data_IF_385413210967
#
_entry.id   IF_385413210967
#
_cell.length_a   1.000
_cell.length_b   1.000
_cell.length_c   1.000
_cell.angle_alpha   90.00
_cell.angle_beta   90.00
_cell.angle_gamma   90.00
#
_symmetry.space_group_name_H-M   'P 1'
#
loop_
_entity.id
_entity.type
_entity.pdbx_description
1 polymer ?
#
# COMPACT_ATOMS: atom_id res chain seq x y z
N UNK A 1 -26.49 29.30 75.91
CA UNK A 1 -25.17 28.74 75.38
C UNK A 1 -25.34 27.31 74.77
N UNK A 2 -25.91 27.15 73.38
CA UNK A 2 -24.59 27.90 71.67
C UNK A 2 -24.09 26.49 71.89
N UNK A 3 -24.58 26.36 70.62
CA UNK A 3 -23.30 25.42 69.24
C UNK A 3 -24.29 24.54 68.51
N UNK A 4 -24.70 24.63 67.63
CA UNK A 4 -24.38 24.54 66.12
C UNK A 4 -23.30 23.44 65.40
N UNK A 5 -24.27 23.07 64.63
CA UNK A 5 -23.60 22.56 63.29
C UNK A 5 -22.51 21.14 62.68
N UNK A 6 -22.97 20.68 62.23
CA UNK A 6 -22.37 19.70 60.86
C UNK A 6 -21.47 18.88 61.10
N UNK A 7 -21.90 17.24 60.62
CA UNK A 7 -21.08 17.04 59.17
C UNK A 7 -21.84 15.58 58.69
N UNK A 8 -21.94 15.38 57.43
CA UNK A 8 -21.59 14.50 56.68
C UNK A 8 -21.68 13.16 56.83
N UNK A 9 -21.90 12.36 55.91
CA UNK A 9 -21.40 10.77 55.39
C UNK A 9 -22.22 9.94 55.09
N UNK A 10 -22.05 8.84 54.13
CA UNK A 10 -22.68 7.80 54.32
C UNK A 10 -24.12 7.79 52.92
N UNK A 11 -23.90 8.24 52.00
CA UNK A 11 -23.27 7.29 51.43
C UNK A 11 -24.12 5.89 50.72
N UNK A 12 -25.33 5.75 50.41
CA UNK A 12 -25.67 4.05 50.57
C UNK A 12 -26.58 3.97 48.97
N UNK A 13 -25.71 3.28 47.91
CA UNK A 13 -26.07 2.49 46.89
C UNK A 13 -27.50 2.62 46.36
N UNK A 14 -27.36 2.57 44.77
CA UNK A 14 -28.02 1.79 44.05
C UNK A 14 -27.52 2.19 42.50
N UNK A 15 -26.68 1.50 41.84
CA UNK A 15 -26.11 1.87 40.90
C UNK A 15 -26.33 0.66 40.22
N UNK A 16 -27.36 0.74 39.59
CA UNK A 16 -28.32 -0.35 38.26
C UNK A 16 -29.40 0.45 37.62
N UNK A 17 -29.00 1.15 36.54
CA UNK A 17 -29.86 2.22 35.80
C UNK A 17 -29.46 2.03 34.24
N UNK A 18 -29.57 1.21 33.49
CA UNK A 18 -29.47 1.60 32.17
C UNK A 18 -28.48 1.40 31.33
N UNK A 19 -27.08 1.23 31.44
CA UNK A 19 -26.15 1.91 30.33
C UNK A 19 -27.12 0.99 29.37
N UNK A 20 -27.79 1.83 28.35
CA UNK A 20 -27.86 1.19 27.47
C UNK A 20 -27.17 1.05 25.95
N UNK A 21 -26.36 -0.36 26.00
CA UNK A 21 -26.08 -0.94 25.19
C UNK A 21 -25.09 -0.06 24.28
N UNK A 22 -24.23 0.62 24.48
CA UNK A 22 -22.96 0.94 23.60
C UNK A 22 -22.73 -0.07 22.46
N UNK A 23 -23.66 -0.19 21.37
CA UNK A 23 -22.92 -1.10 20.15
C UNK A 23 -21.80 -0.89 19.82
N UNK A 24 -20.77 -1.51 19.58
CA UNK A 24 -19.52 -1.33 19.03
C UNK A 24 -20.41 -0.78 17.44
N UNK A 25 -19.40 -0.16 17.21
CA UNK A 25 -19.89 0.38 15.34
C UNK A 25 -18.72 -0.84 14.33
N UNK A 26 -19.25 -1.64 13.89
CA UNK A 26 -18.51 -2.48 13.44
C UNK A 26 -18.10 -1.44 12.13
N UNK A 27 -16.73 -0.59 12.46
CA UNK A 27 -16.33 -0.26 11.23
C UNK A 27 -15.70 -1.30 10.16
N UNK A 28 -16.26 -1.19 9.49
CA UNK A 28 -16.23 -1.99 8.07
C UNK A 28 -14.94 -1.75 7.80
N UNK A 29 -14.86 -3.08 7.79
CA UNK A 29 -13.09 -3.58 6.83
C UNK A 29 -13.99 -3.53 5.60
N UNK A 30 -13.25 -2.60 5.08
CA UNK A 30 -13.51 -2.36 3.83
C UNK A 30 -12.13 -3.45 3.32
N UNK A 31 -12.32 -4.82 2.95
CA UNK A 31 -11.69 -5.87 2.71
C UNK A 31 -11.15 -5.00 1.37
N UNK A 32 -9.83 -5.00 0.80
CA UNK A 32 -9.24 -3.79 0.33
C UNK A 32 -9.08 -4.73 -0.97
N UNK A 33 -10.04 -4.14 -1.91
CA UNK A 33 -10.03 -4.47 -3.24
C UNK A 33 -8.69 -3.84 -3.80
N UNK A 34 -7.53 -4.08 -2.76
CA UNK A 34 -6.63 -3.05 -3.19
C UNK A 34 -5.53 -4.38 -4.12
N UNK A 35 -5.72 -4.37 -5.32
CA UNK A 35 -5.17 -5.37 -6.48
C UNK A 35 -3.31 -5.41 -5.68
N UNK A 36 -3.62 -6.77 -4.66
CA UNK A 36 -2.22 -7.34 -3.91
C UNK A 36 -1.20 -7.03 -4.79
N UNK A 37 -0.33 -6.16 -4.75
CA UNK A 37 0.91 -6.27 -5.65
C UNK A 37 1.68 -7.63 -4.94
N UNK A 38 1.50 -8.52 -6.82
CA UNK A 38 2.36 -9.70 -6.30
C UNK A 38 3.68 -9.39 -6.68
N UNK A 39 4.68 -9.81 -6.17
CA UNK A 39 6.06 -10.43 -6.71
C UNK A 39 6.36 -11.57 -7.88
N UNK A 40 7.13 -11.20 -8.57
CA UNK A 40 7.48 -12.28 -9.58
C UNK A 40 8.71 -12.05 -10.19
N UNK A 41 9.16 -13.43 -10.64
CA UNK A 41 10.30 -13.36 -11.23
C UNK A 41 10.64 -13.32 -12.29
N UNK A 42 11.46 -12.16 -12.96
CA UNK A 42 11.65 -12.47 -14.22
C UNK A 42 12.46 -13.29 -15.30
N UNK A 43 11.92 -14.02 -15.89
CA UNK A 43 11.85 -15.60 -16.19
C UNK A 43 12.68 -15.44 -18.23
N UNK A 44 12.64 -13.95 -18.15
CA UNK A 44 13.42 -13.66 -20.01
C UNK A 44 12.71 -12.34 -20.01
N UNK A 45 13.59 -12.37 -21.15
CA UNK A 45 13.08 -10.62 -21.91
C UNK A 45 13.49 -10.90 -23.56
N UNK A 46 12.16 -10.43 -24.03
CA UNK A 46 12.68 -10.45 -25.92
C UNK A 46 12.15 -9.07 -25.95
N UNK A 47 12.94 -8.37 -27.35
CA UNK A 47 12.91 -7.13 -27.79
C UNK A 47 12.44 -7.41 -29.53
N UNK A 48 11.04 -6.77 -29.48
CA UNK A 48 10.71 -6.35 -30.63
C UNK A 48 10.61 -5.31 -31.08
N UNK A 49 10.58 -4.96 -32.79
CA UNK A 49 10.28 -3.67 -33.44
C UNK A 49 11.94 -3.36 -33.80
N UNK A 50 12.75 -3.22 -32.97
CA UNK A 50 13.97 -2.70 -33.05
C UNK A 50 14.67 -2.90 -34.08
N UNK A 51 14.87 -2.13 -35.20
CA UNK A 51 15.88 -2.48 -36.41
C UNK A 51 17.24 -2.38 -36.56
N UNK A 52 17.67 -1.20 -36.04
CA UNK A 52 19.02 -1.09 -35.61
C UNK A 52 19.91 -1.09 -34.69
N UNK A 53 19.13 -1.35 -33.66
CA UNK A 53 19.66 -1.47 -32.23
C UNK A 53 19.78 -2.50 -31.37
N UNK A 54 20.81 -3.01 -30.86
CA UNK A 54 21.57 -4.48 -30.36
C UNK A 54 20.37 -4.80 -28.89
N UNK A 55 19.54 -6.04 -29.71
CA UNK A 55 18.58 -6.24 -28.14
C UNK A 55 19.05 -6.37 -26.78
N UNK A 56 20.92 -7.07 -26.66
CA UNK A 56 20.92 -6.69 -25.37
C UNK A 56 21.51 -5.48 -25.27
N UNK A 57 21.85 -4.54 -25.63
CA UNK A 57 21.83 -2.63 -25.04
C UNK A 57 20.60 -2.44 -25.44
N UNK A 58 19.79 -2.77 -25.26
CA UNK A 58 18.42 -2.41 -25.22
C UNK A 58 17.68 -2.98 -23.52
N UNK A 59 18.20 -4.21 -23.90
CA UNK A 59 17.94 -4.96 -22.22
C UNK A 59 18.69 -4.21 -20.99
N UNK A 60 20.23 -4.09 -21.40
CA UNK A 60 20.94 -3.05 -20.31
C UNK A 60 20.38 -1.99 -20.05
N UNK A 61 20.05 -1.37 -21.32
CA UNK A 61 19.80 0.07 -20.58
C UNK A 61 18.28 0.28 -20.05
N UNK A 62 17.56 -0.92 -20.08
CA UNK A 62 15.98 -0.87 -19.03
C UNK A 62 16.52 -1.00 -17.55
N UNK A 63 17.50 -1.53 -17.39
CA UNK A 63 17.69 -1.70 -15.97
C UNK A 63 17.41 -2.77 -15.16
N UNK A 64 16.70 -3.92 -15.92
CA UNK A 64 16.20 -5.30 -15.74
C UNK A 64 17.19 -6.72 -16.07
N UNK A 65 17.25 -7.19 -15.23
CA UNK A 65 17.89 -8.84 -15.62
C UNK A 65 16.92 -9.85 -15.63
N UNK A 66 17.18 -10.89 -16.22
CA UNK A 66 16.53 -12.21 -15.58
C UNK A 66 16.73 -12.54 -14.77
N UNK A 67 16.05 -13.10 -13.59
CA UNK A 67 16.14 -13.14 -12.07
C UNK A 67 15.47 -12.15 -11.27
N UNK A 68 15.34 -11.15 -11.59
CA UNK A 68 14.90 -10.04 -10.74
C UNK A 68 13.69 -10.09 -9.88
N UNK A 69 13.58 -9.65 -9.23
CA UNK A 69 12.44 -9.69 -8.53
C UNK A 69 11.22 -8.16 -8.76
N UNK A 70 10.10 -8.27 -9.93
CA UNK A 70 9.33 -7.20 -10.10
C UNK A 70 7.68 -7.36 -9.38
N UNK A 71 7.12 -5.86 -8.80
CA UNK A 71 5.85 -5.84 -8.52
C UNK A 71 4.62 -5.82 -9.60
N UNK A 72 4.23 -6.68 -9.54
CA UNK A 72 2.80 -6.61 -10.39
C UNK A 72 1.50 -6.61 -9.56
N UNK A 73 0.87 -5.45 -9.82
CA UNK A 73 1.10 -4.05 -10.62
C UNK A 73 2.13 -3.08 -9.45
N UNK A 74 2.85 -2.74 -10.60
CA UNK A 74 4.25 -1.92 -9.85
C UNK A 74 4.51 -1.05 -10.74
N UNK A 75 5.68 -0.25 -10.11
CA UNK A 75 6.49 0.90 -11.18
C UNK A 75 7.69 0.04 -11.62
N UNK A 76 8.28 -1.03 -11.56
CA UNK A 76 9.62 -1.70 -11.66
C UNK A 76 9.59 -1.30 -13.53
N UNK A 77 8.94 -2.06 -14.06
CA UNK A 77 8.58 -2.13 -15.61
C UNK A 77 8.37 -0.35 -15.91
N UNK A 78 7.29 0.04 -15.50
CA UNK A 78 7.08 1.73 -15.90
C UNK A 78 8.69 2.58 -15.43
N UNK A 79 9.89 1.91 -14.83
CA UNK A 79 10.65 2.96 -14.96
C UNK A 79 11.62 2.38 -15.75
N UNK A 80 11.51 1.00 -16.06
CA UNK A 80 12.82 0.95 -17.14
C UNK A 80 11.79 1.40 -18.63
N UNK A 81 11.12 1.11 -18.99
CA UNK A 81 10.74 1.85 -20.45
C UNK A 81 11.06 3.77 -19.94
N UNK A 82 11.06 4.41 -18.79
CA UNK A 82 11.21 5.22 -18.69
C UNK A 82 12.87 5.91 -19.16
N UNK A 83 13.26 4.73 -18.48
CA UNK A 83 15.37 4.94 -18.81
C UNK A 83 15.47 4.97 -20.41
N UNK A 84 14.89 3.76 -20.94
CA UNK A 84 14.94 3.65 -22.36
C UNK A 84 14.42 4.78 -23.23
N UNK A 85 13.38 5.26 -22.83
CA UNK A 85 12.73 6.57 -23.25
C UNK A 85 14.14 7.75 -23.40
N UNK A 86 14.55 7.97 -22.15
CA UNK A 86 15.19 9.10 -21.64
C UNK A 86 16.52 9.18 -22.33
N UNK A 87 16.81 8.01 -23.19
CA UNK A 87 17.86 7.99 -24.48
C UNK A 87 17.84 8.71 -25.63
N UNK A 88 16.53 8.77 -25.63
CA UNK A 88 16.16 9.41 -27.04
C UNK A 88 16.44 9.00 -28.35
N UNK A 89 16.45 7.99 -28.75
CA UNK A 89 17.10 7.19 -29.73
C UNK A 89 15.11 6.12 -30.21
N UNK A 90 14.56 5.98 -29.35
CA UNK A 90 13.38 5.52 -29.79
C UNK A 90 11.85 6.37 -30.17
N UNK A 91 11.56 5.82 -30.98
CA UNK A 91 10.23 6.89 -31.33
C UNK A 91 9.20 6.41 -30.42
N UNK A 92 9.04 5.09 -29.77
CA UNK A 92 8.07 4.57 -29.33
C UNK A 92 8.14 3.50 -28.52
N UNK A 93 8.17 2.65 -27.42
CA UNK A 93 8.24 1.78 -26.07
C UNK A 93 6.77 1.57 -25.67
N UNK A 94 6.12 0.64 -25.56
CA UNK A 94 5.27 -0.31 -24.82
C UNK A 94 6.25 -1.60 -24.01
#
# INVERSE_FOLDING_TARGET
>A
MMRTNLRSGLLGVLLVGGALLARPAHAQEVAATAEESRKYELGGITVSGARYLDPNTLIGLSGLRIGDMVNVPGDDLGKAIRKIWAQGILADIS
#
